data_IF_153299863299
#
_entry.id   IF_153299863299
#
_cell.length_a   1.000
_cell.length_b   1.000
_cell.length_c   1.000
_cell.angle_alpha   90.00
_cell.angle_beta   90.00
_cell.angle_gamma   90.00
#
_symmetry.space_group_name_H-M   'P 1'
#
loop_
_entity.id
_entity.type
_entity.pdbx_description
1 polymer ?
2 non-polymer ?
3 non-polymer ?
4 water ?
#
# COMPACT_ATOMS: atom_id res chain seq x y z
N UNK A 5 -11.86 -12.08 -32.80
CA UNK A 5 -11.46 -13.37 -32.23
C UNK A 5 -10.06 -13.29 -31.63
N UNK A 6 -9.53 -14.46 -31.24
CA UNK A 6 -8.19 -14.50 -30.64
C UNK A 6 -7.11 -14.19 -31.67
N UNK A 7 -7.33 -14.60 -32.93
CA UNK A 7 -6.33 -14.37 -33.98
C UNK A 7 -6.12 -12.88 -34.24
N UNK A 8 -7.21 -12.14 -34.47
CA UNK A 8 -7.10 -10.71 -34.69
C UNK A 8 -6.58 -9.99 -33.46
N UNK A 9 -7.00 -10.44 -32.27
CA UNK A 9 -6.55 -9.84 -31.02
C UNK A 9 -5.04 -9.96 -30.87
N UNK A 10 -4.49 -11.14 -31.13
CA UNK A 10 -3.04 -11.28 -31.03
C UNK A 10 -2.31 -10.73 -32.24
N UNK A 11 -3.01 -10.47 -33.34
CA UNK A 11 -2.41 -9.70 -34.43
C UNK A 11 -2.26 -8.23 -34.07
N UNK A 12 -3.18 -7.68 -33.28
CA UNK A 12 -3.14 -6.25 -32.98
C UNK A 12 -2.67 -5.94 -31.57
N UNK A 13 -2.32 -6.96 -30.77
CA UNK A 13 -1.94 -6.75 -29.37
C UNK A 13 -0.74 -5.82 -29.23
N UNK A 14 0.35 -6.12 -29.94
CA UNK A 14 1.61 -5.38 -29.79
C UNK A 14 1.43 -3.89 -30.08
N UNK A 15 0.92 -3.56 -31.26
CA UNK A 15 0.76 -2.17 -31.65
C UNK A 15 -0.50 -1.53 -31.09
N UNK A 16 -1.38 -2.33 -30.49
CA UNK A 16 -2.65 -1.87 -29.97
C UNK A 16 -2.61 -1.44 -28.52
N UNK A 17 -2.04 -2.28 -27.66
CA UNK A 17 -2.07 -2.01 -26.23
C UNK A 17 -0.73 -2.13 -25.51
N UNK A 18 0.26 -2.84 -26.06
CA UNK A 18 1.57 -2.84 -25.42
C UNK A 18 2.26 -1.49 -25.54
N UNK A 19 2.61 -1.12 -26.77
CA UNK A 19 3.34 0.14 -26.99
C UNK A 19 2.55 1.38 -26.58
N UNK A 20 1.26 1.57 -26.93
CA UNK A 20 0.52 2.73 -26.40
C UNK A 20 0.53 2.86 -24.88
N UNK A 21 0.16 1.80 -24.15
CA UNK A 21 0.13 1.87 -22.70
C UNK A 21 1.52 2.15 -22.13
N UNK A 22 2.55 1.48 -22.67
CA UNK A 22 3.91 1.71 -22.19
C UNK A 22 4.35 3.15 -22.41
N UNK A 23 4.09 3.69 -23.60
CA UNK A 23 4.46 5.08 -23.91
C UNK A 23 3.72 6.07 -23.02
N UNK A 24 2.39 5.89 -22.88
CA UNK A 24 1.60 6.74 -21.99
C UNK A 24 2.11 6.70 -20.56
N UNK A 25 2.27 5.49 -20.00
CA UNK A 25 2.75 5.35 -18.64
C UNK A 25 4.13 5.93 -18.42
N UNK A 26 5.01 5.84 -19.43
CA UNK A 26 6.35 6.38 -19.29
C UNK A 26 6.36 7.90 -19.39
N UNK A 27 5.52 8.45 -20.27
CA UNK A 27 5.54 9.88 -20.58
C UNK A 27 4.90 10.71 -19.47
N UNK A 28 4.21 10.08 -18.51
CA UNK A 28 3.63 10.79 -17.39
C UNK A 28 4.41 10.59 -16.10
N UNK A 29 5.54 9.90 -16.14
CA UNK A 29 6.39 9.72 -14.97
C UNK A 29 7.83 10.18 -15.20
N UNK A 30 8.21 10.49 -16.44
CA UNK A 30 9.60 10.79 -16.76
C UNK A 30 10.10 12.05 -16.08
N UNK A 31 9.24 13.05 -15.91
CA UNK A 31 9.67 14.28 -15.25
C UNK A 31 9.87 14.05 -13.75
N UNK A 32 9.01 13.25 -13.13
CA UNK A 32 9.19 12.89 -11.73
C UNK A 32 10.48 12.11 -11.51
N UNK A 33 10.78 11.19 -12.42
CA UNK A 33 12.04 10.45 -12.36
C UNK A 33 13.23 11.37 -12.54
N UNK A 34 13.11 12.36 -13.43
CA UNK A 34 14.19 13.33 -13.62
C UNK A 34 14.41 14.18 -12.37
N UNK A 35 13.34 14.60 -11.71
CA UNK A 35 13.48 15.39 -10.49
C UNK A 35 14.05 14.54 -9.36
N UNK A 36 13.65 13.27 -9.28
CA UNK A 36 14.23 12.38 -8.27
C UNK A 36 15.72 12.15 -8.51
N UNK A 37 16.11 11.98 -9.78
CA UNK A 37 17.53 11.82 -10.10
C UNK A 37 18.31 13.09 -9.81
N UNK A 38 17.71 14.26 -10.08
CA UNK A 38 18.34 15.53 -9.76
C UNK A 38 18.51 15.72 -8.26
N UNK A 39 17.51 15.29 -7.49
CA UNK A 39 17.60 15.34 -6.03
C UNK A 39 18.70 14.41 -5.51
N UNK A 40 18.81 13.22 -6.11
CA UNK A 40 19.85 12.27 -5.72
C UNK A 40 21.25 12.82 -6.03
N UNK A 41 21.41 13.44 -7.20
CA UNK A 41 22.71 13.98 -7.58
C UNK A 41 23.04 15.22 -6.75
N UNK A 42 22.03 16.03 -6.43
CA UNK A 42 22.24 17.24 -5.65
C UNK A 42 22.56 16.92 -4.20
N UNK A 43 22.01 15.84 -3.66
CA UNK A 43 22.25 15.49 -2.27
C UNK A 43 23.60 14.82 -2.04
N UNK A 44 24.33 14.50 -3.10
CA UNK A 44 25.66 13.93 -3.00
C UNK A 44 26.77 14.98 -3.09
N UNK A 45 26.42 16.26 -3.19
CA UNK A 45 27.39 17.32 -3.40
C UNK A 45 27.96 17.88 -2.09
N UNK A 46 27.57 17.34 -0.94
CA UNK A 46 28.06 17.87 0.31
C UNK A 46 27.43 19.18 0.73
N UNK A 47 26.21 19.44 0.29
CA UNK A 47 25.49 20.64 0.71
C UNK A 47 25.07 20.50 2.17
N UNK A 48 24.82 21.62 2.85
CA UNK A 48 24.23 21.54 4.19
C UNK A 48 22.84 20.94 4.15
N UNK A 49 22.42 20.38 5.29
CA UNK A 49 21.18 19.62 5.35
C UNK A 49 19.96 20.49 5.09
N UNK A 50 19.96 21.73 5.60
CA UNK A 50 18.82 22.61 5.40
C UNK A 50 18.66 22.99 3.94
N UNK A 51 19.77 23.12 3.21
CA UNK A 51 19.69 23.36 1.77
C UNK A 51 19.10 22.16 1.05
N UNK A 52 19.44 20.94 1.51
CA UNK A 52 18.86 19.74 0.93
C UNK A 52 17.35 19.68 1.18
N UNK A 53 16.93 20.04 2.40
CA UNK A 53 15.50 20.06 2.71
C UNK A 53 14.77 21.11 1.89
N UNK A 54 15.37 22.29 1.72
CA UNK A 54 14.73 23.34 0.91
C UNK A 54 14.66 22.93 -0.56
N UNK A 55 15.71 22.27 -1.06
CA UNK A 55 15.73 21.80 -2.44
C UNK A 55 14.66 20.75 -2.68
N UNK A 56 14.48 19.82 -1.73
CA UNK A 56 13.41 18.84 -1.92
C UNK A 56 12.04 19.45 -1.66
N UNK A 57 11.93 20.53 -0.90
CA UNK A 57 10.66 21.25 -0.77
C UNK A 57 10.27 21.87 -2.11
N UNK A 58 11.24 22.52 -2.77
CA UNK A 58 11.00 23.08 -4.09
C UNK A 58 10.67 22.00 -5.12
N UNK A 59 11.39 20.88 -5.07
CA UNK A 59 11.10 19.79 -5.98
C UNK A 59 9.74 19.17 -5.73
N UNK A 60 9.33 19.07 -4.45
CA UNK A 60 8.01 18.58 -4.14
C UNK A 60 6.91 19.51 -4.58
N UNK A 61 7.14 20.83 -4.44
CA UNK A 61 6.19 21.80 -4.99
C UNK A 61 6.05 21.66 -6.49
N UNK A 62 7.16 21.50 -7.20
CA UNK A 62 7.07 21.39 -8.65
C UNK A 62 6.44 20.08 -9.08
N UNK A 63 6.71 18.98 -8.36
CA UNK A 63 6.08 17.71 -8.69
C UNK A 63 4.59 17.73 -8.40
N UNK A 64 4.18 18.33 -7.28
CA UNK A 64 2.76 18.45 -6.99
C UNK A 64 2.05 19.34 -7.99
N UNK A 65 2.71 20.42 -8.43
CA UNK A 65 2.11 21.24 -9.47
C UNK A 65 2.02 20.49 -10.79
N UNK A 66 3.04 19.69 -11.11
CA UNK A 66 3.07 18.98 -12.39
C UNK A 66 1.98 17.93 -12.46
N UNK A 67 1.70 17.27 -11.35
CA UNK A 67 0.70 16.21 -11.40
C UNK A 67 -0.71 16.70 -11.08
N UNK A 68 -0.87 17.73 -10.24
CA UNK A 68 -2.19 18.14 -9.77
C UNK A 68 -2.57 19.59 -10.08
N UNK A 69 -1.84 20.29 -10.96
CA UNK A 69 -2.09 21.66 -11.37
C UNK A 69 -2.22 22.60 -10.18
N UNK A 70 -3.19 23.51 -10.23
CA UNK A 70 -3.35 24.50 -9.17
C UNK A 70 -3.92 23.87 -7.90
N UNK A 71 -4.71 22.80 -8.08
CA UNK A 71 -5.37 22.05 -7.02
C UNK A 71 -4.45 21.62 -5.87
N UNK A 72 -3.13 21.54 -6.09
CA UNK A 72 -2.11 21.17 -5.09
C UNK A 72 -2.22 21.92 -3.76
N UNK A 73 -2.91 23.07 -3.75
CA UNK A 73 -3.09 23.90 -2.56
C UNK A 73 -3.62 23.11 -1.38
N UNK A 74 -4.44 22.08 -1.62
CA UNK A 74 -4.97 21.29 -0.51
C UNK A 74 -3.88 20.49 0.17
N UNK A 75 -2.94 19.94 -0.59
CA UNK A 75 -1.79 19.24 0.00
C UNK A 75 -0.89 20.23 0.71
N UNK A 76 -0.77 21.45 0.15
CA UNK A 76 0.10 22.45 0.75
C UNK A 76 -0.48 22.93 2.08
N UNK A 77 -1.79 23.19 2.10
CA UNK A 77 -2.48 23.58 3.33
C UNK A 77 -2.46 22.46 4.36
N UNK A 78 -2.53 21.19 3.92
CA UNK A 78 -2.41 20.09 4.87
C UNK A 78 -1.04 20.05 5.50
N UNK A 79 0.02 20.26 4.70
CA UNK A 79 1.38 20.27 5.26
C UNK A 79 1.57 21.43 6.23
N UNK A 80 1.07 22.62 5.88
CA UNK A 80 1.18 23.77 6.78
C UNK A 80 0.40 23.56 8.07
N UNK A 81 -0.81 23.02 7.97
CA UNK A 81 -1.62 22.75 9.17
C UNK A 81 -0.97 21.69 10.05
N UNK A 82 -0.37 20.67 9.42
CA UNK A 82 0.32 19.63 10.19
C UNK A 82 1.51 20.21 10.95
N UNK A 83 2.29 21.09 10.30
CA UNK A 83 3.40 21.71 11.03
C UNK A 83 2.88 22.63 12.14
N UNK A 84 1.78 23.33 11.90
CA UNK A 84 1.22 24.20 12.93
C UNK A 84 0.78 23.41 14.15
N UNK A 85 0.10 22.28 13.93
CA UNK A 85 -0.33 21.42 15.04
C UNK A 85 0.88 20.82 15.75
N UNK A 86 1.89 20.39 14.99
CA UNK A 86 3.08 19.81 15.61
C UNK A 86 3.84 20.83 16.44
N UNK A 87 3.87 22.09 16.00
CA UNK A 87 4.57 23.12 16.74
C UNK A 87 3.78 23.53 17.99
N UNK A 88 2.46 23.54 17.89
CA UNK A 88 1.64 23.95 19.04
C UNK A 88 1.75 22.95 20.19
N UNK A 89 1.88 21.66 19.90
CA UNK A 89 1.97 20.63 20.92
C UNK A 89 3.36 20.00 20.99
N UNK A 90 4.40 20.77 20.67
CA UNK A 90 5.76 20.25 20.57
C UNK A 90 6.32 19.78 21.90
N UNK A 91 5.76 20.23 23.02
CA UNK A 91 6.22 19.84 24.34
C UNK A 91 5.33 18.79 25.00
N UNK A 92 4.26 18.37 24.33
CA UNK A 92 3.35 17.39 24.89
C UNK A 92 3.83 15.97 24.56
N UNK A 93 3.33 15.01 25.34
CA UNK A 93 3.61 13.60 25.10
C UNK A 93 2.56 12.94 24.22
N UNK A 94 1.60 13.69 23.70
CA UNK A 94 0.53 13.18 22.86
C UNK A 94 0.51 13.88 21.50
N UNK A 95 1.69 14.07 20.91
CA UNK A 95 1.79 14.70 19.59
C UNK A 95 1.09 13.86 18.52
N UNK A 96 1.24 12.54 18.58
CA UNK A 96 0.56 11.68 17.63
C UNK A 96 -0.95 11.74 17.77
N UNK A 97 -1.45 11.92 18.99
CA UNK A 97 -2.90 12.03 19.21
C UNK A 97 -3.44 13.29 18.54
N UNK A 98 -2.78 14.43 18.79
CA UNK A 98 -3.22 15.69 18.21
C UNK A 98 -3.11 15.67 16.70
N UNK A 99 -2.01 15.11 16.17
CA UNK A 99 -1.86 15.05 14.73
C UNK A 99 -2.87 14.11 14.09
N UNK A 100 -3.18 12.98 14.74
CA UNK A 100 -4.19 12.08 14.21
C UNK A 100 -5.58 12.70 14.26
N UNK A 101 -5.85 13.57 15.22
CA UNK A 101 -7.13 14.27 15.26
C UNK A 101 -7.19 15.29 14.13
N UNK A 102 -6.09 16.03 13.93
CA UNK A 102 -6.01 17.01 12.85
C UNK A 102 -6.24 16.32 11.50
N UNK A 103 -5.58 15.19 11.29
CA UNK A 103 -5.69 14.43 10.04
C UNK A 103 -7.13 13.96 9.87
N UNK A 104 -7.73 13.44 10.94
CA UNK A 104 -9.09 12.93 10.89
C UNK A 104 -10.07 14.03 10.48
N UNK A 105 -9.95 15.21 11.09
CA UNK A 105 -10.83 16.33 10.74
C UNK A 105 -10.62 16.75 9.29
N UNK A 106 -9.35 16.88 8.87
CA UNK A 106 -9.03 17.31 7.52
C UNK A 106 -9.60 16.35 6.47
N UNK A 107 -9.33 15.05 6.65
CA UNK A 107 -9.76 14.05 5.69
C UNK A 107 -11.27 13.92 5.68
N UNK A 108 -11.91 13.91 6.86
CA UNK A 108 -13.37 13.83 6.92
C UNK A 108 -14.00 15.02 6.21
N UNK A 109 -13.60 16.24 6.60
CA UNK A 109 -14.00 17.48 5.92
C UNK A 109 -13.90 17.36 4.40
N UNK A 110 -12.80 16.76 3.92
CA UNK A 110 -12.68 16.51 2.49
C UNK A 110 -13.73 15.53 1.97
N UNK A 111 -14.02 14.48 2.76
CA UNK A 111 -15.06 13.53 2.40
C UNK A 111 -16.45 14.14 2.44
N UNK A 112 -16.65 15.17 3.27
CA UNK A 112 -17.91 15.90 3.39
C UNK A 112 -18.24 16.74 2.17
N UNK A 113 -17.41 16.71 1.12
CA UNK A 113 -17.59 17.37 -0.16
C UNK A 113 -17.47 18.88 -0.06
N UNK A 114 -16.79 19.39 0.97
CA UNK A 114 -16.46 20.81 1.00
C UNK A 114 -15.54 21.16 -0.16
N UNK A 115 -14.72 20.20 -0.59
CA UNK A 115 -13.84 20.32 -1.74
C UNK A 115 -14.44 19.46 -2.84
N UNK A 116 -14.18 19.84 -4.10
CA UNK A 116 -14.68 19.13 -5.27
C UNK A 116 -14.31 17.65 -5.21
N UNK A 117 -15.25 16.79 -5.61
CA UNK A 117 -15.03 15.35 -5.57
C UNK A 117 -13.89 14.93 -6.50
N UNK A 118 -13.87 15.44 -7.74
CA UNK A 118 -12.83 15.07 -8.68
C UNK A 118 -11.48 15.59 -8.21
N UNK A 119 -11.48 16.74 -7.52
CA UNK A 119 -10.25 17.27 -6.94
C UNK A 119 -9.77 16.39 -5.80
N UNK A 120 -10.69 16.05 -4.87
CA UNK A 120 -10.31 15.25 -3.72
C UNK A 120 -9.76 13.91 -4.15
N UNK A 121 -10.44 13.28 -5.12
CA UNK A 121 -10.10 11.96 -5.62
C UNK A 121 -8.79 11.98 -6.39
N UNK A 122 -8.44 13.11 -7.01
CA UNK A 122 -7.27 13.18 -7.86
C UNK A 122 -5.97 13.07 -7.05
N UNK A 123 -5.83 13.86 -5.98
CA UNK A 123 -4.59 13.92 -5.22
C UNK A 123 -4.68 13.23 -3.86
N UNK A 124 -5.62 12.29 -3.69
CA UNK A 124 -5.81 11.67 -2.39
C UNK A 124 -4.59 10.85 -1.97
N UNK A 125 -3.88 10.28 -2.94
CA UNK A 125 -2.70 9.48 -2.63
C UNK A 125 -1.62 10.31 -1.96
N UNK A 126 -1.39 11.53 -2.48
CA UNK A 126 -0.38 12.41 -1.88
C UNK A 126 -0.85 12.94 -0.53
N UNK A 127 -2.14 13.30 -0.39
CA UNK A 127 -2.64 13.71 0.92
C UNK A 127 -2.60 12.56 1.91
N UNK A 128 -2.56 11.33 1.42
CA UNK A 128 -2.46 10.17 2.28
C UNK A 128 -1.04 9.99 2.74
N UNK A 129 -0.08 10.16 1.83
CA UNK A 129 1.32 9.99 2.20
C UNK A 129 1.73 11.10 3.17
N UNK A 130 1.26 12.33 2.92
CA UNK A 130 1.54 13.46 3.82
C UNK A 130 0.92 13.21 5.20
N UNK A 131 -0.33 12.74 5.24
CA UNK A 131 -0.98 12.44 6.51
C UNK A 131 -0.26 11.33 7.27
N UNK A 132 0.14 10.28 6.56
CA UNK A 132 0.87 9.18 7.19
C UNK A 132 2.21 9.63 7.74
N UNK A 133 2.92 10.46 6.98
CA UNK A 133 4.20 10.99 7.43
C UNK A 133 4.04 11.86 8.67
N UNK A 134 3.03 12.73 8.70
CA UNK A 134 2.83 13.62 9.84
C UNK A 134 2.45 12.83 11.09
N UNK A 135 1.51 11.89 10.95
CA UNK A 135 1.08 11.09 12.11
C UNK A 135 2.23 10.23 12.62
N UNK A 136 3.02 9.66 11.70
CA UNK A 136 4.15 8.83 12.09
C UNK A 136 5.21 9.65 12.81
N UNK A 137 5.48 10.88 12.34
CA UNK A 137 6.46 11.70 13.03
C UNK A 137 5.97 12.12 14.42
N UNK A 138 4.67 12.42 14.54
CA UNK A 138 4.12 12.73 15.85
C UNK A 138 4.22 11.58 16.83
N UNK A 139 3.88 10.37 16.37
CA UNK A 139 3.97 9.21 17.26
C UNK A 139 5.41 8.80 17.54
N UNK A 140 6.32 9.02 16.57
CA UNK A 140 7.72 8.72 16.81
C UNK A 140 8.32 9.71 17.82
N UNK A 141 7.90 10.96 17.77
CA UNK A 141 8.30 11.92 18.80
C UNK A 141 7.71 11.55 20.15
N UNK A 142 6.48 11.03 20.17
CA UNK A 142 5.87 10.60 21.42
C UNK A 142 6.60 9.42 22.04
N UNK A 143 6.92 8.42 21.23
CA UNK A 143 7.57 7.21 21.71
C UNK A 143 9.06 7.37 21.92
N UNK A 144 9.65 8.48 21.48
CA UNK A 144 11.05 8.73 21.68
C UNK A 144 11.96 8.24 20.58
N UNK A 145 11.39 7.70 19.49
CA UNK A 145 12.23 7.26 18.38
C UNK A 145 12.90 8.43 17.67
N UNK A 146 12.22 9.58 17.60
CA UNK A 146 12.81 10.82 17.13
C UNK A 146 13.12 11.67 18.35
N UNK A 147 14.39 12.05 18.50
CA UNK A 147 14.85 12.74 19.70
C UNK A 147 14.24 14.11 19.92
N UNK A 148 14.43 15.01 18.96
CA UNK A 148 13.96 16.38 19.08
C UNK A 148 12.91 16.66 18.01
N UNK A 149 12.07 17.65 18.29
CA UNK A 149 11.09 18.11 17.30
C UNK A 149 11.84 18.76 16.14
N UNK A 150 11.55 18.38 14.90
CA UNK A 150 12.32 18.91 13.77
C UNK A 150 12.07 20.38 13.53
N UNK A 151 13.05 21.01 12.91
CA UNK A 151 12.91 22.39 12.46
C UNK A 151 11.89 22.45 11.31
N UNK A 152 11.34 23.63 11.01
CA UNK A 152 10.36 23.71 9.92
C UNK A 152 10.87 23.19 8.59
N UNK A 153 12.12 23.47 8.24
CA UNK A 153 12.64 23.06 6.94
C UNK A 153 12.79 21.54 6.86
N UNK A 154 13.16 20.90 7.98
CA UNK A 154 13.27 19.44 7.98
C UNK A 154 11.91 18.77 7.88
N UNK A 155 10.91 19.29 8.60
CA UNK A 155 9.57 18.73 8.54
C UNK A 155 8.96 18.90 7.15
N UNK A 156 9.13 20.09 6.55
CA UNK A 156 8.57 20.31 5.23
C UNK A 156 9.31 19.50 4.18
N UNK A 157 10.62 19.32 4.34
CA UNK A 157 11.34 18.45 3.43
C UNK A 157 10.93 16.99 3.56
N UNK A 158 10.61 16.57 4.78
CA UNK A 158 10.09 15.22 4.99
C UNK A 158 8.73 15.05 4.32
N UNK A 159 7.87 16.06 4.43
CA UNK A 159 6.55 15.97 3.80
C UNK A 159 6.66 16.07 2.28
N UNK A 160 7.59 16.88 1.79
CA UNK A 160 7.79 17.08 0.36
C UNK A 160 9.03 16.36 -0.16
N UNK A 161 9.34 15.19 0.40
CA UNK A 161 10.41 14.38 -0.16
C UNK A 161 10.00 13.92 -1.55
N UNK A 162 10.81 14.27 -2.55
CA UNK A 162 10.38 14.13 -3.94
C UNK A 162 10.31 12.67 -4.39
N UNK A 163 11.01 11.76 -3.72
CA UNK A 163 10.80 10.37 -4.05
C UNK A 163 9.53 9.77 -3.50
N UNK A 164 8.91 10.45 -2.54
CA UNK A 164 7.71 9.94 -1.88
C UNK A 164 6.48 10.83 -2.04
N UNK A 165 6.62 12.01 -2.64
CA UNK A 165 5.53 12.99 -2.72
C UNK A 165 4.35 12.50 -3.57
N UNK A 166 4.59 11.96 -4.77
CA UNK A 166 3.44 11.65 -5.63
C UNK A 166 2.81 10.28 -5.43
N UNK A 167 3.53 9.20 -5.73
CA UNK A 167 3.02 7.86 -5.50
C UNK A 167 3.83 7.12 -4.45
N UNK A 168 4.79 7.82 -3.86
CA UNK A 168 5.76 7.28 -2.93
C UNK A 168 5.24 6.53 -1.74
N UNK A 169 5.98 5.51 -1.32
CA UNK A 169 5.64 4.81 -0.09
C UNK A 169 5.91 5.70 1.10
N UNK A 170 5.12 5.51 2.15
CA UNK A 170 5.43 6.17 3.40
C UNK A 170 6.80 5.72 3.90
N UNK A 171 7.63 6.66 4.27
CA UNK A 171 8.91 6.35 4.90
C UNK A 171 8.96 7.08 6.22
N UNK A 172 9.70 6.52 7.17
CA UNK A 172 9.83 7.14 8.48
C UNK A 172 10.72 8.38 8.38
N UNK A 173 10.61 9.22 9.40
CA UNK A 173 11.43 10.42 9.47
C UNK A 173 12.91 10.07 9.53
N UNK A 174 13.26 9.01 10.27
CA UNK A 174 14.65 8.56 10.32
C UNK A 174 15.13 8.05 8.97
N UNK A 175 14.26 7.31 8.26
CA UNK A 175 14.59 6.87 6.90
C UNK A 175 14.80 8.07 5.97
N UNK A 176 13.95 9.10 6.11
CA UNK A 176 14.12 10.30 5.32
C UNK A 176 15.44 11.00 5.64
N UNK A 177 15.78 11.10 6.93
CA UNK A 177 17.04 11.73 7.32
C UNK A 177 18.24 10.93 6.83
N UNK A 178 18.13 9.60 6.81
CA UNK A 178 19.18 8.76 6.22
C UNK A 178 19.32 9.03 4.73
N UNK A 179 18.19 9.19 4.03
CA UNK A 179 18.25 9.58 2.62
C UNK A 179 18.91 10.95 2.45
N UNK A 180 18.63 11.87 3.38
CA UNK A 180 19.22 13.22 3.32
C UNK A 180 20.73 13.14 3.48
N UNK A 181 21.21 12.32 4.43
CA UNK A 181 22.64 12.16 4.65
C UNK A 181 23.34 11.61 3.41
N UNK A 182 22.63 10.81 2.62
CA UNK A 182 23.14 10.36 1.35
C UNK A 182 23.92 9.06 1.44
N UNK A 183 23.98 8.37 0.31
CA UNK A 183 24.75 7.15 0.14
C UNK A 183 25.41 7.19 -1.23
N UNK A 184 26.58 6.57 -1.38
CA UNK A 184 27.25 6.53 -2.69
C UNK A 184 26.41 5.88 -3.76
N UNK A 185 26.39 6.50 -4.94
CA UNK A 185 25.69 5.92 -6.08
C UNK A 185 26.47 4.70 -6.54
N UNK A 186 25.81 3.55 -6.55
CA UNK A 186 26.47 2.29 -6.84
C UNK A 186 25.71 1.55 -7.92
N UNK A 187 26.34 0.49 -8.44
CA UNK A 187 25.70 -0.38 -9.42
C UNK A 187 24.45 -1.05 -8.85
N UNK A 188 24.52 -1.47 -7.58
CA UNK A 188 23.36 -2.07 -6.91
C UNK A 188 22.18 -1.12 -6.86
N UNK A 189 22.43 0.15 -6.54
CA UNK A 189 21.37 1.16 -6.50
C UNK A 189 20.70 1.31 -7.87
N UNK A 190 21.51 1.45 -8.91
CA UNK A 190 21.00 1.62 -10.27
C UNK A 190 20.23 0.38 -10.73
N UNK A 191 20.75 -0.81 -10.41
CA UNK A 191 20.04 -2.05 -10.72
C UNK A 191 18.70 -2.11 -10.01
N UNK A 192 18.65 -1.69 -8.74
CA UNK A 192 17.38 -1.64 -8.01
C UNK A 192 16.38 -0.73 -8.70
N UNK A 193 16.83 0.47 -9.10
CA UNK A 193 15.95 1.42 -9.78
C UNK A 193 15.46 0.86 -11.10
N UNK A 194 16.38 0.30 -11.90
CA UNK A 194 16.04 -0.26 -13.21
C UNK A 194 15.06 -1.43 -13.07
N UNK A 195 15.33 -2.34 -12.13
CA UNK A 195 14.46 -3.48 -11.89
C UNK A 195 13.06 -3.02 -11.49
N UNK A 196 12.98 -2.03 -10.59
CA UNK A 196 11.68 -1.52 -10.16
C UNK A 196 10.93 -0.87 -11.33
N UNK A 197 11.63 -0.10 -12.16
CA UNK A 197 10.98 0.53 -13.32
C UNK A 197 10.49 -0.50 -14.33
N UNK A 198 11.32 -1.51 -14.63
CA UNK A 198 10.92 -2.57 -15.55
C UNK A 198 9.72 -3.34 -15.01
N UNK A 199 9.72 -3.66 -13.72
CA UNK A 199 8.60 -4.37 -13.11
C UNK A 199 7.35 -3.50 -13.13
N UNK A 200 7.49 -2.20 -12.90
CA UNK A 200 6.36 -1.28 -12.96
C UNK A 200 5.74 -1.25 -14.34
N UNK A 201 6.57 -1.12 -15.37
CA UNK A 201 6.06 -1.09 -16.75
C UNK A 201 5.40 -2.41 -17.13
N UNK A 202 5.99 -3.52 -16.70
CA UNK A 202 5.41 -4.83 -16.95
C UNK A 202 4.04 -4.97 -16.27
N UNK A 203 3.94 -4.55 -15.00
CA UNK A 203 2.69 -4.62 -14.28
C UNK A 203 1.63 -3.71 -14.90
N UNK A 204 2.03 -2.52 -15.36
CA UNK A 204 1.10 -1.63 -16.04
C UNK A 204 0.55 -2.24 -17.33
N UNK A 205 1.45 -2.80 -18.15
CA UNK A 205 1.06 -3.45 -19.39
C UNK A 205 0.13 -4.62 -19.11
N UNK A 206 0.46 -5.44 -18.11
CA UNK A 206 -0.38 -6.57 -17.73
C UNK A 206 -1.75 -6.09 -17.24
N UNK A 207 -1.78 -5.02 -16.43
CA UNK A 207 -3.03 -4.49 -15.91
C UNK A 207 -3.93 -3.96 -17.01
N UNK A 208 -3.35 -3.38 -18.06
CA UNK A 208 -4.18 -2.76 -19.08
C UNK A 208 -4.54 -3.71 -20.22
N UNK A 209 -3.64 -4.62 -20.58
CA UNK A 209 -3.84 -5.49 -21.74
C UNK A 209 -4.15 -6.93 -21.35
N UNK A 210 -3.25 -7.58 -20.61
CA UNK A 210 -3.41 -9.01 -20.31
C UNK A 210 -4.58 -9.24 -19.37
N UNK A 211 -4.62 -8.52 -18.26
CA UNK A 211 -5.64 -8.66 -17.24
C UNK A 211 -7.09 -8.68 -17.68
N UNK A 212 -7.57 -7.60 -18.32
CA UNK A 212 -8.98 -7.57 -18.75
C UNK A 212 -9.35 -8.61 -19.79
N UNK A 213 -8.41 -9.01 -20.64
CA UNK A 213 -8.68 -9.96 -21.72
C UNK A 213 -8.09 -11.33 -21.46
N UNK A 214 -7.84 -11.65 -20.19
CA UNK A 214 -7.19 -12.90 -19.81
C UNK A 214 -7.98 -14.13 -20.26
N UNK A 215 -9.18 -14.28 -19.75
CA UNK A 215 -9.98 -15.47 -20.05
C UNK A 215 -10.55 -15.56 -21.46
N UNK A 216 -11.11 -14.50 -22.08
CA UNK A 216 -11.60 -14.66 -23.45
C UNK A 216 -10.54 -15.07 -24.47
N UNK A 217 -9.27 -14.67 -24.30
CA UNK A 217 -8.25 -14.93 -25.32
C UNK A 217 -7.09 -15.75 -24.80
N UNK A 218 -6.29 -15.21 -23.86
CA UNK A 218 -5.11 -15.88 -23.31
C UNK A 218 -5.40 -17.30 -22.83
N UNK A 219 -6.31 -17.44 -21.88
CA UNK A 219 -6.70 -18.77 -21.40
C UNK A 219 -7.75 -19.35 -22.35
N UNK A 220 -7.58 -20.61 -22.81
CA UNK A 220 -8.59 -21.28 -23.63
C UNK A 220 -9.94 -21.45 -22.93
N UNK A 230 -23.28 -18.19 -16.63
CA UNK A 230 -23.22 -19.07 -15.48
C UNK A 230 -22.30 -18.57 -14.38
N UNK A 231 -22.41 -19.19 -13.21
CA UNK A 231 -21.62 -18.79 -12.04
C UNK A 231 -20.12 -18.81 -12.33
N UNK A 232 -19.67 -19.82 -13.09
CA UNK A 232 -18.26 -19.90 -13.44
C UNK A 232 -17.82 -18.69 -14.26
N UNK A 233 -18.64 -18.30 -15.24
CA UNK A 233 -18.33 -17.13 -16.07
C UNK A 233 -18.20 -15.88 -15.21
N UNK A 234 -19.14 -15.69 -14.28
CA UNK A 234 -19.13 -14.54 -13.39
C UNK A 234 -17.88 -14.52 -12.53
N UNK A 235 -17.50 -15.68 -12.00
CA UNK A 235 -16.29 -15.77 -11.18
C UNK A 235 -15.03 -15.54 -12.00
N UNK A 236 -15.02 -15.97 -13.27
CA UNK A 236 -13.90 -15.69 -14.15
C UNK A 236 -13.76 -14.19 -14.41
N UNK A 237 -14.88 -13.51 -14.69
CA UNK A 237 -14.86 -12.07 -14.86
C UNK A 237 -14.42 -11.37 -13.57
N UNK A 238 -14.89 -11.87 -12.43
CA UNK A 238 -14.46 -11.33 -11.14
C UNK A 238 -12.97 -11.49 -10.94
N UNK A 239 -12.44 -12.67 -11.28
CA UNK A 239 -11.02 -12.94 -11.11
C UNK A 239 -10.19 -12.03 -12.01
N UNK A 240 -10.59 -11.87 -13.27
CA UNK A 240 -9.78 -11.03 -14.16
C UNK A 240 -9.86 -9.56 -13.77
N UNK A 241 -11.00 -9.11 -13.24
CA UNK A 241 -11.09 -7.74 -12.74
C UNK A 241 -10.23 -7.56 -11.50
N UNK A 242 -10.12 -8.62 -10.68
CA UNK A 242 -9.30 -8.55 -9.48
C UNK A 242 -7.82 -8.52 -9.85
N UNK A 243 -7.42 -9.40 -10.76
CA UNK A 243 -6.01 -9.49 -11.17
C UNK A 243 -5.58 -8.21 -11.88
N UNK A 244 -6.44 -7.63 -12.71
CA UNK A 244 -6.13 -6.35 -13.33
C UNK A 244 -5.99 -5.24 -12.29
N UNK A 245 -6.87 -5.20 -11.30
CA UNK A 245 -6.74 -4.24 -10.21
C UNK A 245 -5.45 -4.46 -9.43
N UNK A 246 -5.09 -5.73 -9.21
CA UNK A 246 -3.86 -6.05 -8.50
C UNK A 246 -2.65 -5.55 -9.27
N UNK A 247 -2.59 -5.81 -10.58
CA UNK A 247 -1.45 -5.32 -11.36
C UNK A 247 -1.40 -3.80 -11.42
N UNK A 248 -2.55 -3.13 -11.40
CA UNK A 248 -2.54 -1.66 -11.29
C UNK A 248 -1.89 -1.20 -9.98
N UNK A 249 -2.27 -1.87 -8.87
CA UNK A 249 -1.64 -1.60 -7.58
C UNK A 249 -0.15 -1.92 -7.60
N UNK A 250 0.23 -3.03 -8.24
CA UNK A 250 1.64 -3.42 -8.33
C UNK A 250 2.43 -2.39 -9.14
N UNK A 251 1.83 -1.87 -10.21
CA UNK A 251 2.44 -0.80 -11.00
C UNK A 251 2.75 0.39 -10.12
N UNK A 252 1.77 0.82 -9.33
CA UNK A 252 1.98 1.96 -8.43
C UNK A 252 3.06 1.62 -7.40
N UNK A 253 3.04 0.41 -6.87
CA UNK A 253 4.05 0.00 -5.89
C UNK A 253 5.46 0.00 -6.43
N UNK A 254 5.67 -0.61 -7.60
CA UNK A 254 7.00 -0.67 -8.19
C UNK A 254 7.47 0.70 -8.65
N UNK A 255 6.55 1.53 -9.17
CA UNK A 255 6.91 2.90 -9.51
C UNK A 255 7.33 3.68 -8.28
N UNK A 256 6.62 3.48 -7.17
CA UNK A 256 6.97 4.13 -5.92
C UNK A 256 8.33 3.67 -5.41
N UNK A 257 8.63 2.36 -5.55
CA UNK A 257 9.97 1.84 -5.23
C UNK A 257 11.02 2.53 -6.08
N UNK A 258 10.75 2.66 -7.38
CA UNK A 258 11.72 3.25 -8.29
C UNK A 258 11.99 4.70 -7.92
N UNK A 259 10.93 5.48 -7.69
CA UNK A 259 11.10 6.90 -7.34
C UNK A 259 11.82 7.07 -6.01
N UNK A 260 11.41 6.30 -4.99
CA UNK A 260 12.03 6.42 -3.67
C UNK A 260 13.49 6.02 -3.69
N UNK A 261 13.82 4.90 -4.35
CA UNK A 261 15.21 4.50 -4.48
C UNK A 261 16.01 5.51 -5.29
N UNK A 262 15.43 6.00 -6.40
CA UNK A 262 16.10 6.96 -7.27
C UNK A 262 16.33 8.29 -6.59
N UNK A 263 15.54 8.63 -5.57
CA UNK A 263 15.80 9.85 -4.82
C UNK A 263 16.83 9.67 -3.73
N UNK A 264 17.17 8.43 -3.39
CA UNK A 264 18.19 8.12 -2.40
C UNK A 264 17.69 7.44 -1.15
N UNK A 265 16.40 7.13 -1.07
CA UNK A 265 15.84 6.48 0.10
C UNK A 265 15.72 4.97 -0.14
N UNK A 266 15.11 4.29 0.81
CA UNK A 266 14.88 2.86 0.68
C UNK A 266 16.09 1.97 0.77
N UNK A 267 17.02 2.26 1.66
CA UNK A 267 18.19 1.43 1.88
C UNK A 267 18.21 0.94 3.33
N UNK A 268 18.86 -0.20 3.53
CA UNK A 268 19.01 -0.81 4.86
C UNK A 268 20.49 -1.06 5.11
N UNK A 269 21.04 -0.31 6.05
CA UNK A 269 22.45 -0.39 6.45
C UNK A 269 22.55 -1.53 7.46
N UNK A 270 22.62 -2.76 6.98
CA UNK A 270 22.68 -3.92 7.85
C UNK A 270 24.11 -4.45 7.91
N UNK A 271 24.63 -4.58 9.14
CA UNK A 271 25.98 -5.08 9.41
C UNK A 271 27.02 -4.35 8.57
N UNK A 272 26.90 -3.02 8.53
CA UNK A 272 27.77 -2.13 7.76
C UNK A 272 27.80 -2.53 6.29
N UNK A 273 26.66 -3.00 5.79
CA UNK A 273 26.51 -3.44 4.41
C UNK A 273 25.20 -2.85 3.89
N UNK A 274 25.31 -2.02 2.86
CA UNK A 274 24.17 -1.29 2.30
C UNK A 274 23.35 -2.16 1.33
N UNK A 275 22.05 -2.27 1.59
CA UNK A 275 21.14 -3.03 0.73
C UNK A 275 19.95 -2.17 0.33
N UNK A 276 19.86 -1.83 -0.95
CA UNK A 276 18.69 -1.13 -1.48
C UNK A 276 17.59 -2.17 -1.67
N UNK A 277 16.80 -2.38 -0.63
CA UNK A 277 15.81 -3.46 -0.62
C UNK A 277 14.44 -2.98 -0.18
N UNK A 278 14.09 -1.73 -0.49
CA UNK A 278 12.74 -1.23 -0.25
C UNK A 278 11.73 -2.01 -1.07
N UNK A 279 10.81 -2.68 -0.40
CA UNK A 279 9.75 -3.45 -1.04
C UNK A 279 8.41 -2.86 -0.63
N UNK A 280 7.66 -2.36 -1.60
CA UNK A 280 6.34 -1.83 -1.34
C UNK A 280 5.27 -2.91 -1.49
N UNK A 281 5.34 -3.69 -2.55
CA UNK A 281 4.36 -4.72 -2.82
C UNK A 281 5.09 -6.01 -3.15
N UNK A 282 4.52 -7.13 -2.70
CA UNK A 282 5.03 -8.46 -3.00
C UNK A 282 3.97 -9.16 -3.85
N UNK A 283 4.02 -9.02 -5.18
CA UNK A 283 2.99 -9.62 -6.04
C UNK A 283 2.86 -11.13 -5.89
N UNK A 284 3.96 -11.86 -5.72
CA UNK A 284 3.90 -13.31 -5.60
C UNK A 284 3.13 -13.76 -4.36
N UNK A 285 3.19 -12.99 -3.28
CA UNK A 285 2.49 -13.34 -2.05
C UNK A 285 1.01 -13.00 -2.08
N UNK A 286 0.55 -12.33 -3.12
CA UNK A 286 -0.86 -12.04 -3.32
C UNK A 286 -1.44 -12.90 -4.45
N UNK A 287 -0.74 -12.96 -5.57
CA UNK A 287 -1.16 -13.81 -6.69
C UNK A 287 -1.14 -15.28 -6.30
N UNK A 288 -0.07 -15.73 -5.65
CA UNK A 288 0.02 -17.07 -5.06
C UNK A 288 0.00 -16.92 -3.55
N UNK A 289 -1.18 -16.80 -2.95
CA UNK A 289 -1.28 -16.46 -1.52
C UNK A 289 -1.29 -17.64 -0.57
N UNK A 290 -0.58 -17.47 0.55
CA UNK A 290 -0.71 -18.44 1.63
C UNK A 290 -1.93 -18.14 2.48
N UNK A 291 -2.14 -16.88 2.82
CA UNK A 291 -3.27 -16.47 3.65
C UNK A 291 -3.69 -15.07 3.23
N UNK A 292 -4.91 -14.70 3.63
CA UNK A 292 -5.40 -13.36 3.35
C UNK A 292 -4.68 -12.32 4.21
N UNK A 293 -4.21 -12.72 5.39
CA UNK A 293 -3.39 -11.84 6.21
C UNK A 293 -2.10 -11.48 5.47
N UNK A 294 -1.48 -12.49 4.85
CA UNK A 294 -0.28 -12.26 4.04
C UNK A 294 -0.61 -11.37 2.85
N UNK A 295 -1.77 -11.57 2.23
CA UNK A 295 -2.20 -10.74 1.11
C UNK A 295 -2.28 -9.28 1.52
N UNK A 296 -2.96 -9.02 2.64
CA UNK A 296 -3.12 -7.66 3.13
C UNK A 296 -1.78 -7.02 3.46
N UNK A 297 -0.89 -7.78 4.12
CA UNK A 297 0.43 -7.25 4.44
C UNK A 297 1.25 -6.96 3.18
N UNK A 298 1.27 -7.90 2.24
CA UNK A 298 2.07 -7.79 1.03
C UNK A 298 1.48 -6.82 0.01
N UNK A 299 0.22 -6.42 0.17
CA UNK A 299 -0.41 -5.46 -0.73
C UNK A 299 0.38 -4.16 -0.80
N UNK A 300 0.62 -3.55 0.35
CA UNK A 300 1.41 -2.33 0.47
C UNK A 300 2.16 -2.44 1.80
N UNK A 301 3.37 -3.01 1.77
CA UNK A 301 4.14 -3.23 2.99
C UNK A 301 4.36 -1.96 3.81
N UNK A 302 4.79 -0.81 3.24
CA UNK A 302 4.87 0.43 4.05
C UNK A 302 3.55 0.80 4.71
N UNK A 303 2.44 0.62 3.99
CA UNK A 303 1.13 0.96 4.54
C UNK A 303 0.75 -0.01 5.64
N UNK A 304 1.04 -1.30 5.44
CA UNK A 304 0.72 -2.30 6.45
C UNK A 304 1.51 -2.05 7.72
N UNK A 305 2.80 -1.71 7.58
CA UNK A 305 3.62 -1.36 8.72
C UNK A 305 3.06 -0.12 9.42
N UNK A 306 2.74 0.91 8.64
CA UNK A 306 2.26 2.17 9.20
C UNK A 306 0.99 1.95 10.01
N UNK A 307 0.09 1.12 9.48
CA UNK A 307 -1.20 0.89 10.13
C UNK A 307 -1.03 0.01 11.35
N UNK A 308 -0.11 -0.96 11.29
CA UNK A 308 0.18 -1.78 12.45
C UNK A 308 0.83 -0.96 13.57
N UNK A 309 1.79 -0.11 13.23
CA UNK A 309 2.59 0.58 14.24
C UNK A 309 1.91 1.82 14.81
N UNK A 310 1.10 2.51 14.02
CA UNK A 310 0.55 3.79 14.44
C UNK A 310 -0.96 3.80 14.64
N UNK A 311 -1.68 2.75 14.22
CA UNK A 311 -3.11 2.63 14.48
C UNK A 311 -3.42 1.39 15.30
N UNK A 312 -2.85 0.25 14.94
CA UNK A 312 -3.18 -1.00 15.61
C UNK A 312 -2.66 -1.04 17.04
N UNK A 313 -1.39 -0.67 17.25
CA UNK A 313 -0.84 -0.67 18.61
C UNK A 313 -1.49 0.36 19.51
N UNK A 314 -1.89 1.50 18.95
CA UNK A 314 -2.56 2.52 19.74
C UNK A 314 -4.01 2.16 20.05
N UNK A 315 -4.60 1.23 19.31
CA UNK A 315 -5.98 0.83 19.54
C UNK A 315 -6.09 -0.51 20.28
N UNK A 316 -4.98 -1.02 20.83
CA UNK A 316 -5.00 -2.31 21.50
C UNK A 316 -5.76 -2.29 22.82
N UNK A 317 -6.05 -1.11 23.36
CA UNK A 317 -6.82 -1.02 24.60
C UNK A 317 -8.28 -1.38 24.39
N UNK A 318 -8.75 -1.42 23.15
CA UNK A 318 -10.12 -1.78 22.82
C UNK A 318 -10.31 -3.27 22.57
N UNK A 319 -9.26 -4.06 22.66
CA UNK A 319 -9.31 -5.45 22.26
C UNK A 319 -8.72 -5.67 20.88
N UNK A 320 -8.44 -6.94 20.56
CA UNK A 320 -7.79 -7.27 19.30
C UNK A 320 -8.71 -7.04 18.12
N UNK A 321 -9.95 -7.53 18.21
CA UNK A 321 -10.90 -7.40 17.10
C UNK A 321 -11.29 -5.94 16.87
N UNK A 322 -11.50 -5.19 17.95
CA UNK A 322 -11.83 -3.77 17.81
C UNK A 322 -10.66 -3.00 17.24
N UNK A 323 -9.43 -3.37 17.60
CA UNK A 323 -8.26 -2.72 17.02
C UNK A 323 -8.13 -3.04 15.54
N UNK A 324 -8.50 -4.26 15.13
CA UNK A 324 -8.49 -4.61 13.71
C UNK A 324 -9.51 -3.77 12.96
N UNK A 325 -10.72 -3.62 13.51
CA UNK A 325 -11.73 -2.79 12.88
C UNK A 325 -11.31 -1.32 12.82
N UNK A 326 -10.67 -0.82 13.87
CA UNK A 326 -10.19 0.56 13.88
C UNK A 326 -9.09 0.75 12.84
N UNK A 327 -8.19 -0.23 12.73
CA UNK A 327 -7.11 -0.16 11.74
C UNK A 327 -7.67 -0.17 10.32
N UNK A 328 -8.65 -1.04 10.05
CA UNK A 328 -9.23 -1.09 8.71
C UNK A 328 -10.07 0.15 8.42
N UNK A 329 -10.71 0.74 9.44
CA UNK A 329 -11.42 1.99 9.25
C UNK A 329 -10.45 3.12 8.96
N UNK A 330 -9.30 3.13 9.64
CA UNK A 330 -8.26 4.11 9.33
C UNK A 330 -7.73 3.90 7.92
N UNK A 331 -7.69 2.65 7.46
CA UNK A 331 -7.27 2.36 6.09
C UNK A 331 -8.30 2.93 5.12
N UNK A 332 -9.58 2.80 5.47
CA UNK A 332 -10.67 3.37 4.67
C UNK A 332 -10.49 4.87 4.57
N UNK A 333 -10.24 5.50 5.73
CA UNK A 333 -10.08 6.95 5.81
C UNK A 333 -8.90 7.41 4.96
N UNK A 334 -7.81 6.64 4.98
CA UNK A 334 -6.64 7.04 4.22
C UNK A 334 -6.86 6.92 2.72
N UNK A 335 -7.60 5.89 2.28
CA UNK A 335 -7.77 5.67 0.85
C UNK A 335 -9.03 6.33 0.30
N UNK A 336 -9.76 7.08 1.13
CA UNK A 336 -10.98 7.71 0.64
C UNK A 336 -12.25 6.92 0.84
N UNK A 337 -13.29 7.52 1.42
CA UNK A 337 -14.53 6.79 1.67
C UNK A 337 -15.37 6.67 0.41
N UNK A 338 -15.35 5.48 -0.16
CA UNK A 338 -16.16 5.08 -1.30
C UNK A 338 -16.75 3.77 -0.85
N UNK A 339 -18.05 3.57 -1.10
CA UNK A 339 -18.74 2.39 -0.58
C UNK A 339 -18.06 1.09 -0.98
N UNK A 340 -17.53 1.02 -2.20
CA UNK A 340 -16.92 -0.24 -2.65
C UNK A 340 -15.66 -0.54 -1.84
N UNK A 341 -14.74 0.42 -1.75
CA UNK A 341 -13.50 0.21 -1.01
C UNK A 341 -13.74 0.09 0.49
N UNK A 342 -14.69 0.85 1.04
CA UNK A 342 -15.03 0.72 2.45
C UNK A 342 -15.63 -0.64 2.75
N UNK A 343 -16.50 -1.14 1.86
CA UNK A 343 -17.07 -2.48 2.03
C UNK A 343 -16.00 -3.55 1.90
N UNK A 344 -15.05 -3.38 0.97
CA UNK A 344 -13.96 -4.33 0.81
C UNK A 344 -13.09 -4.37 2.06
N UNK A 345 -12.76 -3.20 2.62
CA UNK A 345 -11.88 -3.17 3.79
C UNK A 345 -12.60 -3.66 5.05
N UNK A 346 -13.89 -3.36 5.17
CA UNK A 346 -14.68 -3.88 6.28
C UNK A 346 -14.82 -5.40 6.20
N UNK A 347 -15.01 -5.94 4.99
CA UNK A 347 -15.01 -7.39 4.81
C UNK A 347 -13.63 -7.97 5.07
N UNK A 348 -12.57 -7.25 4.69
CA UNK A 348 -11.21 -7.71 4.86
C UNK A 348 -10.84 -7.83 6.33
N UNK A 349 -11.37 -6.94 7.16
CA UNK A 349 -11.16 -7.05 8.61
C UNK A 349 -11.68 -8.39 9.14
N UNK A 350 -12.92 -8.73 8.80
CA UNK A 350 -13.50 -10.00 9.23
C UNK A 350 -12.78 -11.19 8.62
N UNK A 351 -12.42 -11.10 7.34
CA UNK A 351 -11.76 -12.21 6.66
C UNK A 351 -10.41 -12.51 7.30
N UNK A 352 -9.58 -11.47 7.47
CA UNK A 352 -8.25 -11.66 8.04
C UNK A 352 -8.31 -12.09 9.49
N UNK A 353 -9.22 -11.50 10.29
CA UNK A 353 -9.30 -11.88 11.69
C UNK A 353 -9.76 -13.32 11.84
N UNK A 354 -10.82 -13.71 11.13
CA UNK A 354 -11.37 -15.05 11.24
C UNK A 354 -10.36 -16.08 10.76
N UNK A 355 -9.71 -15.80 9.62
CA UNK A 355 -8.76 -16.77 9.10
C UNK A 355 -7.53 -16.87 9.99
N UNK A 356 -7.10 -15.76 10.59
CA UNK A 356 -5.96 -15.78 11.49
C UNK A 356 -6.24 -16.61 12.74
N UNK A 357 -7.38 -16.36 13.39
CA UNK A 357 -7.68 -17.10 14.61
C UNK A 357 -8.02 -18.56 14.31
N UNK A 358 -8.64 -18.84 13.16
CA UNK A 358 -8.95 -20.22 12.81
C UNK A 358 -7.68 -21.00 12.48
N UNK A 359 -6.73 -20.37 11.78
CA UNK A 359 -5.48 -21.04 11.47
C UNK A 359 -4.63 -21.24 12.73
N UNK A 360 -4.67 -20.29 13.68
CA UNK A 360 -4.00 -20.51 14.96
C UNK A 360 -4.61 -21.68 15.72
N UNK A 361 -5.93 -21.74 15.77
CA UNK A 361 -6.59 -22.84 16.49
C UNK A 361 -6.31 -24.18 15.83
N UNK A 362 -6.34 -24.22 14.49
CA UNK A 362 -6.02 -25.44 13.76
C UNK A 362 -4.58 -25.86 14.00
N UNK A 363 -3.64 -24.90 13.95
CA UNK A 363 -2.24 -25.22 14.21
C UNK A 363 -2.03 -25.75 15.62
N UNK A 364 -2.75 -25.18 16.60
CA UNK A 364 -2.60 -25.65 17.98
C UNK A 364 -3.17 -27.04 18.15
N UNK A 365 -4.35 -27.30 17.60
CA UNK A 365 -5.01 -28.59 17.77
C UNK A 365 -4.26 -29.68 17.02
N UNK A 366 -3.90 -29.42 15.76
CA UNK A 366 -3.30 -30.43 14.90
C UNK A 366 -1.78 -30.49 14.98
N UNK A 367 -1.15 -29.59 15.75
CA UNK A 367 0.30 -29.45 15.83
C UNK A 367 0.94 -29.39 14.44
N UNK A 368 0.40 -28.50 13.61
CA UNK A 368 0.79 -28.40 12.21
C UNK A 368 1.20 -26.97 11.87
N UNK A 369 1.99 -26.85 10.81
CA UNK A 369 2.47 -25.55 10.34
C UNK A 369 1.44 -24.92 9.40
N UNK A 370 0.23 -24.72 9.93
CA UNK A 370 -0.87 -24.20 9.13
C UNK A 370 -1.28 -22.81 9.62
N UNK A 371 -0.34 -22.07 10.19
CA UNK A 371 -0.57 -20.70 10.59
C UNK A 371 -0.70 -19.80 9.37
N UNK A 372 -1.16 -18.57 9.59
CA UNK A 372 -1.35 -17.62 8.50
C UNK A 372 -0.05 -17.19 7.86
N UNK A 373 1.06 -17.33 8.56
CA UNK A 373 2.39 -17.11 8.02
C UNK A 373 3.20 -18.39 8.19
N UNK A 374 4.34 -18.45 7.51
CA UNK A 374 5.23 -19.59 7.65
C UNK A 374 5.84 -19.63 9.04
N UNK A 375 5.93 -20.83 9.60
CA UNK A 375 6.56 -21.01 10.89
C UNK A 375 8.07 -20.78 10.79
N UNK A 376 8.70 -20.31 11.86
CA UNK A 376 10.17 -20.25 11.92
C UNK A 376 10.76 -21.66 11.93
N UNK A 377 12.07 -21.79 11.63
CA UNK A 377 12.69 -23.13 11.66
C UNK A 377 12.65 -23.82 13.01
N UNK A 378 12.51 -23.08 14.10
CA UNK A 378 12.37 -23.66 15.43
C UNK A 378 10.94 -23.39 15.90
N UNK A 379 10.02 -24.28 15.52
CA UNK A 379 8.64 -24.22 15.97
C UNK A 379 8.22 -25.59 16.51
N UNK A 380 7.26 -25.58 17.42
CA UNK A 380 6.89 -26.78 18.16
C UNK A 380 5.91 -27.67 17.41
N UNK A 381 5.53 -27.33 16.19
CA UNK A 381 4.58 -28.13 15.44
C UNK A 381 5.18 -29.47 15.04
N UNK A 382 4.43 -30.55 15.29
CA UNK A 382 4.93 -31.89 14.98
C UNK A 382 4.94 -32.15 13.48
N UNK A 383 3.86 -31.79 12.80
CA UNK A 383 3.72 -31.99 11.37
C UNK A 383 4.12 -30.71 10.65
N UNK A 384 5.26 -30.76 9.96
CA UNK A 384 5.83 -29.58 9.31
C UNK A 384 5.77 -29.63 7.80
N UNK A 385 6.04 -30.80 7.20
CA UNK A 385 6.13 -30.92 5.75
C UNK A 385 5.27 -32.06 5.22
N UNK A 386 4.29 -32.51 5.97
CA UNK A 386 3.49 -33.64 5.56
C UNK A 386 2.55 -33.30 4.41
N UNK A 387 1.89 -34.34 3.90
CA UNK A 387 0.94 -34.16 2.81
C UNK A 387 -0.32 -33.46 3.29
N UNK A 388 -0.75 -33.75 4.53
CA UNK A 388 -1.93 -33.09 5.07
C UNK A 388 -1.71 -31.61 5.31
N UNK A 389 -0.51 -31.24 5.77
CA UNK A 389 -0.17 -29.83 5.99
C UNK A 389 -0.17 -29.09 4.66
N UNK A 390 0.42 -29.69 3.63
CA UNK A 390 0.45 -29.08 2.31
C UNK A 390 -0.95 -28.96 1.72
N UNK A 391 -1.79 -29.98 1.92
CA UNK A 391 -3.17 -29.93 1.43
C UNK A 391 -3.98 -28.85 2.12
N UNK A 392 -3.84 -28.72 3.44
CA UNK A 392 -4.56 -27.68 4.18
C UNK A 392 -4.08 -26.29 3.78
N UNK A 393 -2.77 -26.12 3.61
CA UNK A 393 -2.24 -24.83 3.17
C UNK A 393 -2.70 -24.48 1.76
N UNK A 394 -2.78 -25.48 0.88
CA UNK A 394 -3.28 -25.24 -0.47
C UNK A 394 -4.76 -24.88 -0.45
N UNK A 395 -5.54 -25.53 0.41
CA UNK A 395 -6.96 -25.20 0.55
C UNK A 395 -7.14 -23.78 1.03
N UNK A 396 -6.34 -23.35 2.00
CA UNK A 396 -6.43 -21.97 2.49
C UNK A 396 -5.95 -20.97 1.45
N UNK A 397 -4.96 -21.35 0.63
CA UNK A 397 -4.54 -20.47 -0.45
C UNK A 397 -5.59 -20.33 -1.53
N UNK A 398 -6.29 -21.43 -1.86
CA UNK A 398 -7.40 -21.36 -2.80
C UNK A 398 -8.54 -20.51 -2.23
N UNK A 399 -8.78 -20.62 -0.92
CA UNK A 399 -9.77 -19.74 -0.29
C UNK A 399 -9.36 -18.29 -0.37
N UNK A 400 -8.05 -18.02 -0.25
CA UNK A 400 -7.55 -16.66 -0.38
C UNK A 400 -7.73 -16.12 -1.79
N UNK A 401 -7.48 -16.95 -2.80
CA UNK A 401 -7.71 -16.57 -4.20
C UNK A 401 -9.19 -16.30 -4.45
N UNK A 402 -10.05 -17.14 -3.87
CA UNK A 402 -11.50 -16.94 -3.95
C UNK A 402 -11.93 -15.63 -3.30
N UNK A 403 -11.36 -15.30 -2.14
CA UNK A 403 -11.65 -14.01 -1.49
C UNK A 403 -11.14 -12.85 -2.33
N UNK A 404 -9.97 -13.01 -2.94
CA UNK A 404 -9.41 -11.95 -3.78
C UNK A 404 -10.28 -11.67 -4.99
N UNK A 405 -10.77 -12.72 -5.64
CA UNK A 405 -11.64 -12.53 -6.80
C UNK A 405 -12.96 -11.88 -6.39
N UNK A 406 -13.50 -12.28 -5.24
CA UNK A 406 -14.75 -11.70 -4.75
C UNK A 406 -14.58 -10.22 -4.43
N UNK A 407 -13.54 -9.87 -3.68
CA UNK A 407 -13.36 -8.47 -3.30
C UNK A 407 -12.90 -7.61 -4.47
N UNK A 408 -12.11 -8.17 -5.38
CA UNK A 408 -11.65 -7.45 -6.55
C UNK A 408 -12.65 -7.33 -7.66
N UNK A 409 -13.80 -8.01 -7.57
CA UNK A 409 -14.82 -7.81 -8.59
C UNK A 409 -15.43 -6.41 -8.55
N UNK A 410 -15.31 -5.72 -7.42
CA UNK A 410 -15.81 -4.36 -7.30
C UNK A 410 -14.93 -3.34 -8.02
N UNK A 411 -13.74 -3.72 -8.47
CA UNK A 411 -12.75 -2.79 -8.99
C UNK A 411 -12.52 -2.98 -10.49
N UNK A 412 -13.57 -3.35 -11.24
CA UNK A 412 -13.45 -3.49 -12.68
C UNK A 412 -13.42 -2.14 -13.41
N UNK A 424 -20.56 4.40 -8.28
CA UNK A 424 -20.52 3.02 -7.81
C UNK A 424 -20.64 2.94 -6.30
N UNK A 425 -21.86 3.13 -5.78
CA UNK A 425 -22.06 3.15 -4.36
C UNK A 425 -22.62 1.87 -3.80
N UNK A 426 -23.78 1.97 -3.12
CA UNK A 426 -24.36 0.79 -2.47
C UNK A 426 -24.92 -0.19 -3.48
N UNK A 427 -25.63 0.32 -4.49
CA UNK A 427 -26.31 -0.55 -5.45
C UNK A 427 -25.32 -1.35 -6.28
N UNK A 428 -24.22 -0.73 -6.71
CA UNK A 428 -23.22 -1.43 -7.51
C UNK A 428 -22.56 -2.53 -6.71
N UNK A 429 -22.19 -2.24 -5.45
CA UNK A 429 -21.57 -3.24 -4.59
C UNK A 429 -22.50 -4.40 -4.30
N UNK A 430 -23.77 -4.10 -4.01
CA UNK A 430 -24.75 -5.14 -3.73
C UNK A 430 -24.98 -6.00 -4.96
N UNK A 431 -25.08 -5.39 -6.15
CA UNK A 431 -25.28 -6.14 -7.37
C UNK A 431 -24.09 -7.04 -7.68
N UNK A 432 -22.87 -6.49 -7.58
CA UNK A 432 -21.69 -7.27 -7.92
C UNK A 432 -21.45 -8.40 -6.93
N UNK A 433 -21.77 -8.19 -5.65
CA UNK A 433 -21.61 -9.26 -4.68
C UNK A 433 -22.78 -10.22 -4.66
N UNK A 434 -23.91 -9.85 -5.28
CA UNK A 434 -25.01 -10.80 -5.44
C UNK A 434 -24.83 -11.65 -6.68
N UNK A 435 -24.11 -11.15 -7.68
CA UNK A 435 -23.75 -12.00 -8.82
C UNK A 435 -22.80 -13.11 -8.41
N UNK A 436 -22.02 -12.90 -7.36
CA UNK A 436 -21.19 -13.94 -6.77
C UNK A 436 -21.89 -14.65 -5.60
N UNK A 437 -23.18 -14.37 -5.39
CA UNK A 437 -24.03 -15.02 -4.40
C UNK A 437 -23.53 -14.82 -2.97
N UNK A 438 -22.82 -13.72 -2.72
CA UNK A 438 -22.26 -13.36 -1.42
C UNK A 438 -21.40 -14.48 -0.85
N UNK A 439 -20.60 -15.11 -1.73
CA UNK A 439 -19.96 -16.37 -1.39
C UNK A 439 -18.87 -16.20 -0.35
N UNK A 440 -18.06 -15.14 -0.46
CA UNK A 440 -16.95 -14.95 0.47
C UNK A 440 -17.42 -14.60 1.87
N UNK A 441 -18.52 -13.87 1.98
CA UNK A 441 -19.07 -13.58 3.31
C UNK A 441 -19.62 -14.83 3.96
N UNK A 442 -20.25 -15.71 3.18
CA UNK A 442 -20.72 -16.99 3.72
C UNK A 442 -19.55 -17.89 4.10
N UNK A 443 -18.47 -17.89 3.31
CA UNK A 443 -17.30 -18.68 3.65
C UNK A 443 -16.62 -18.15 4.90
N UNK A 444 -16.54 -16.82 5.03
CA UNK A 444 -15.97 -16.21 6.24
C UNK A 444 -16.84 -16.51 7.45
N UNK A 445 -18.16 -16.43 7.28
CA UNK A 445 -19.07 -16.80 8.37
C UNK A 445 -18.97 -18.28 8.69
N UNK A 446 -18.86 -19.13 7.67
CA UNK A 446 -18.70 -20.55 7.91
C UNK A 446 -17.37 -20.89 8.57
N UNK A 447 -16.31 -20.17 8.19
CA UNK A 447 -15.02 -20.38 8.85
C UNK A 447 -15.06 -19.95 10.31
N UNK A 448 -15.77 -18.86 10.62
CA UNK A 448 -15.94 -18.44 12.00
C UNK A 448 -16.75 -19.45 12.80
N UNK A 449 -17.82 -20.01 12.20
CA UNK A 449 -18.60 -21.05 12.85
C UNK A 449 -17.72 -22.27 13.14
N UNK A 450 -16.91 -22.66 12.16
CA UNK A 450 -15.98 -23.78 12.34
C UNK A 450 -14.98 -23.49 13.45
N UNK A 451 -14.45 -22.27 13.48
CA UNK A 451 -13.55 -21.81 14.53
C UNK A 451 -14.14 -22.02 15.92
N UNK A 452 -15.37 -21.54 16.14
CA UNK A 452 -16.03 -21.68 17.43
C UNK A 452 -16.27 -23.15 17.78
N UNK A 453 -16.67 -23.96 16.80
CA UNK A 453 -17.01 -25.36 17.05
C UNK A 453 -15.79 -26.15 17.55
N UNK A 454 -14.65 -26.03 16.86
CA UNK A 454 -13.48 -26.81 17.23
C UNK A 454 -12.97 -26.38 18.61
N UNK A 455 -13.02 -25.09 18.91
CA UNK A 455 -12.63 -24.58 20.21
C UNK A 455 -13.54 -25.06 21.34
#
# INVERSE_FOLDING_TARGET
>A
MATFSRQEFFQQLLQGCLLPTAQQGLDQIWLLLAICLACRLLWRLGLPSYLKHASTVAGGFFSLYHFFQLHMVWVVLLSLLCYLVLFLCRHSSHRGVFLSVTILIYLLMGEMHMVDTVTWHKMRGAQMIVAMKAVSLGFDLDRGEVGTVPSPVEFMGYLYFVGTIVFGPWISFHSYLQAVQGRPLSARWLQKVARSLALALLCLVLSTCVGPYLFPYFIPLNGDRLLRKGTMVRWLRAYESAVSFHFSNYFVGFLSEATATLAGAGFTEEKDHLEWDLTVSKPLNVELPRSMVEVVTSWNLPMSYWLNNYVFKNALRLGTFSAVLVTYAASALLHGFSFHLAAVLLSLAFITYVEHVLRKRLARILSACVLSKRCPPDCSHQHRLGLGVRALNLLFGALAIFHLAYLGSLFDVDVDDTTEEQGYGMAYTVHKWSELSWASHWVTFGCWIFYRLIGAAAFESRLEVLFQGPAAAAVSKGEELFTGVVPILVELDGDVNGHKFSVSGEGEGDATYGKLTLKFICTTGKLPVPWPTLVTTLTYGVQCFSRYPDHMKQHDFFKSAMPEGYVQERTIFFKDDGNYKTRAEVKFEGDTLVNRIELKGIDFKEDGNILGHKLEYNYNSHNVYIMADKQKNGIKVNFKIRHNIEDGSVQLADHYQQNTPIGDGPVLLPDNHYLSTQSKLSKDPNEKRDHMVLLEFVTAAGITLGMDELYKSGGSGWSHPQFEK
#
